data_IF_105992073638
#
_entry.id   IF_105992073638
#
_cell.length_a   1.000
_cell.length_b   1.000
_cell.length_c   1.000
_cell.angle_alpha   90.00
_cell.angle_beta   90.00
_cell.angle_gamma   90.00
#
_symmetry.space_group_name_H-M   'P 1'
#
loop_
_entity.id
_entity.type
_entity.pdbx_description
1 polymer ?
#
# COMPACT_ATOMS: atom_id res chain seq x y z
N UNK A 1 32.13 51.91 26.10
CA UNK A 1 32.72 51.02 25.70
C UNK A 1 31.37 49.74 25.57
N UNK A 2 31.36 49.28 24.26
CA UNK A 2 30.27 48.19 23.97
C UNK A 2 30.65 47.05 24.08
N UNK A 3 29.79 46.29 24.71
CA UNK A 3 29.46 44.75 24.04
C UNK A 3 28.36 44.23 24.55
N UNK A 4 27.58 43.70 23.48
CA UNK A 4 26.58 43.03 23.37
C UNK A 4 26.02 42.30 22.15
N UNK A 5 26.99 41.10 22.28
CA UNK A 5 26.85 39.90 20.85
C UNK A 5 24.77 39.52 20.66
N UNK A 6 24.35 39.82 19.81
CA UNK A 6 23.14 38.71 19.37
C UNK A 6 23.27 37.54 19.13
N UNK A 7 22.56 36.72 20.13
CA UNK A 7 22.56 35.30 19.76
C UNK A 7 21.41 34.20 18.18
N UNK A 8 21.88 33.15 17.92
CA UNK A 8 21.66 32.74 16.85
C UNK A 8 20.20 32.28 16.44
N UNK A 9 19.26 33.16 16.67
CA UNK A 9 17.62 31.97 16.85
C UNK A 9 16.67 32.96 16.36
N UNK A 10 16.77 33.14 14.78
CA UNK A 10 16.18 33.85 14.21
C UNK A 10 15.80 33.46 12.66
N UNK A 11 15.62 32.26 12.27
CA UNK A 11 15.48 31.90 10.97
C UNK A 11 14.05 30.82 11.22
N UNK A 12 13.25 31.43 10.52
CA UNK A 12 11.72 30.85 9.74
C UNK A 12 10.44 30.35 10.68
N UNK A 13 9.69 31.35 11.23
CA UNK A 13 8.60 31.80 11.04
C UNK A 13 7.71 32.06 10.12
N UNK A 14 6.89 30.78 9.59
CA UNK A 14 5.68 30.78 8.77
C UNK A 14 5.11 31.96 7.86
N UNK A 15 5.40 32.45 7.30
CA UNK A 15 4.73 33.87 6.92
C UNK A 15 3.36 32.94 6.39
N UNK A 16 2.41 34.08 7.15
CA UNK A 16 0.76 34.29 7.32
C UNK A 16 0.58 34.68 6.02
N UNK A 17 -0.03 34.18 4.59
CA UNK A 17 -0.24 35.15 3.58
C UNK A 17 -1.74 36.24 3.55
N UNK A 18 -1.29 37.35 3.45
CA UNK A 18 -2.05 38.54 4.08
C UNK A 18 -3.27 38.89 2.32
N UNK A 19 -5.05 38.86 2.81
CA UNK A 19 -5.63 38.92 1.97
C UNK A 19 -5.84 39.89 1.34
N UNK A 20 -5.91 39.49 -0.32
CA UNK A 20 -6.29 40.71 -1.01
C UNK A 20 -7.06 41.69 -1.08
N UNK A 21 -6.86 42.74 -1.44
CA UNK A 21 -8.00 43.94 -2.11
C UNK A 21 -8.25 44.58 -2.57
N UNK A 22 -9.49 45.09 -3.08
CA UNK A 22 -10.53 44.75 -4.09
C UNK A 22 -9.42 46.51 -4.84
N UNK A 23 -9.71 46.09 -6.01
CA UNK A 23 -9.35 47.77 -6.81
C UNK A 23 -7.96 47.92 -7.46
N UNK A 24 -8.20 47.54 -8.74
CA UNK A 24 -7.80 48.16 -10.22
C UNK A 24 -7.09 46.61 -11.29
N UNK A 25 -7.25 47.46 -12.18
CA UNK A 25 -7.04 45.95 -13.55
C UNK A 25 -6.09 46.04 -14.55
N UNK A 26 -5.52 44.93 -13.55
CA UNK A 26 -4.10 44.08 -14.25
C UNK A 26 -4.68 43.14 -15.20
N UNK A 27 -4.98 43.60 -16.80
CA UNK A 27 -5.04 42.89 -17.64
C UNK A 27 -3.83 41.72 -18.31
N UNK A 28 -3.89 40.23 -18.08
CA UNK A 28 -2.22 39.65 -18.02
C UNK A 28 -3.10 39.04 -19.28
N UNK A 29 -2.10 39.58 -20.08
CA UNK A 29 -1.86 39.21 -21.73
C UNK A 29 -1.58 37.78 -21.69
N UNK A 30 -2.41 36.87 -21.40
CA UNK A 30 -2.50 35.78 -21.88
C UNK A 30 -2.63 35.28 -23.61
N UNK A 31 -1.69 35.04 -23.95
CA UNK A 31 -1.29 34.35 -25.34
C UNK A 31 -1.81 32.82 -25.64
N UNK A 32 -2.86 32.96 -26.14
CA UNK A 32 -4.01 31.44 -26.36
C UNK A 32 -2.66 31.22 -27.20
N UNK A 33 -2.30 29.89 -27.17
CA UNK A 33 -1.67 28.98 -28.08
C UNK A 33 -2.71 28.22 -28.23
N UNK A 34 -2.81 27.90 -29.49
CA UNK A 34 -3.58 26.95 -29.70
C UNK A 34 -3.56 26.04 -29.80
N UNK A 35 -4.48 24.69 -29.58
CA UNK A 35 -4.37 23.26 -28.85
C UNK A 35 -3.88 22.68 -30.15
N UNK A 36 -2.62 22.70 -30.68
CA UNK A 36 -2.55 22.24 -32.33
C UNK A 36 -1.20 21.11 -32.57
N UNK A 37 -1.04 20.44 -31.46
CA UNK A 37 0.40 19.42 -31.93
C UNK A 37 -0.18 17.79 -32.03
N UNK A 38 -1.63 17.67 -31.84
CA UNK A 38 -1.90 16.48 -31.97
C UNK A 38 -2.17 15.66 -33.23
N UNK A 39 -2.52 16.92 -34.23
CA UNK A 39 -3.21 16.09 -35.22
C UNK A 39 -2.48 15.79 -36.59
N UNK A 40 -0.67 16.11 -36.18
CA UNK A 40 -0.05 15.99 -37.02
C UNK A 40 0.49 14.54 -37.29
N UNK A 41 0.17 13.88 -38.32
CA UNK A 41 0.90 12.99 -39.21
C UNK A 41 1.93 11.81 -38.83
N UNK A 42 2.29 11.11 -38.52
CA UNK A 42 3.41 10.30 -38.84
C UNK A 42 4.53 10.50 -39.44
N UNK A 43 5.79 10.62 -38.38
CA UNK A 43 7.25 10.49 -38.41
C UNK A 43 8.04 9.40 -37.45
N UNK A 44 8.27 8.57 -37.32
CA UNK A 44 8.73 7.67 -36.17
C UNK A 44 10.55 8.19 -35.55
N UNK A 45 10.00 7.97 -34.54
CA UNK A 45 11.53 8.28 -34.14
C UNK A 45 12.29 7.41 -33.48
N UNK A 46 13.44 6.92 -33.70
CA UNK A 46 14.26 5.79 -33.17
C UNK A 46 14.21 5.78 -31.90
N UNK A 47 14.51 4.78 -31.43
CA UNK A 47 15.08 4.26 -29.98
C UNK A 47 14.06 4.86 -28.29
N UNK A 48 13.53 3.94 -28.22
CA UNK A 48 13.71 2.78 -27.16
C UNK A 48 12.49 1.90 -27.20
N UNK A 49 13.13 0.74 -27.09
CA UNK A 49 12.35 -0.47 -26.55
C UNK A 49 12.20 -0.41 -25.05
N UNK A 50 10.74 -1.00 -25.19
CA UNK A 50 10.59 -1.27 -23.32
C UNK A 50 8.90 -0.90 -22.93
N UNK A 51 8.10 -1.92 -23.38
CA UNK A 51 7.00 -2.00 -22.87
C UNK A 51 5.85 -0.93 -23.07
N UNK A 52 5.14 -1.59 -24.70
CA UNK A 52 4.18 -0.79 -25.20
C UNK A 52 2.98 -1.21 -24.09
N UNK A 53 2.46 -0.59 -23.27
CA UNK A 53 1.23 -0.32 -22.55
C UNK A 53 0.17 -0.08 -23.97
N UNK A 54 -0.73 -1.10 -24.54
CA UNK A 54 -1.48 -0.70 -25.27
C UNK A 54 -2.63 -0.15 -24.36
N UNK A 55 -2.40 1.33 -25.00
CA UNK A 55 -3.80 1.64 -25.34
C UNK A 55 -4.81 1.66 -25.66
N UNK A 56 -5.84 1.07 -25.07
CA UNK A 56 -6.74 0.06 -25.60
C UNK A 56 -7.68 0.85 -26.07
N UNK A 57 -7.94 0.85 -27.24
CA UNK A 57 -8.97 2.39 -27.92
C UNK A 57 -9.95 1.82 -27.40
N UNK A 58 -11.40 2.71 -27.38
CA UNK A 58 -12.80 2.67 -26.88
C UNK A 58 -13.46 1.79 -28.04
N UNK A 59 -12.76 1.68 -29.38
CA UNK A 59 -13.33 0.68 -30.04
C UNK A 59 -12.76 -1.48 -29.82
N UNK A 60 -11.76 -0.98 -29.09
CA UNK A 60 -11.39 -2.79 -28.98
C UNK A 60 -12.21 -3.37 -28.07
N UNK A 61 -12.69 -2.20 -26.85
CA UNK A 61 -14.00 -3.01 -26.29
C UNK A 61 -15.21 -3.66 -27.02
N UNK A 62 -15.44 -3.18 -28.49
CA UNK A 62 -16.59 -3.64 -29.09
C UNK A 62 -16.03 -4.74 -29.29
N UNK A 63 -15.07 -5.59 -29.76
CA UNK A 63 -14.77 -6.48 -30.85
C UNK A 63 -14.84 -7.56 -29.86
N UNK A 64 -14.65 -7.67 -28.41
CA UNK A 64 -14.81 -9.20 -27.70
C UNK A 64 -13.17 -9.43 -27.45
N UNK A 65 -12.50 -8.79 -27.55
CA UNK A 65 -10.69 -9.21 -26.75
C UNK A 65 -11.10 -8.90 -25.08
N UNK A 66 -10.86 -10.02 -25.10
CA UNK A 66 -11.27 -10.71 -23.04
C UNK A 66 -10.58 -9.66 -22.30
N UNK A 67 -10.91 -8.88 -21.44
CA UNK A 67 -10.08 -7.76 -21.13
C UNK A 67 -9.14 -8.68 -20.08
N UNK A 68 -7.73 -8.32 -20.05
CA UNK A 68 -6.69 -9.45 -18.83
C UNK A 68 -6.85 -9.78 -18.09
N UNK A 69 -7.12 -11.31 -17.52
CA UNK A 69 -7.53 -11.73 -16.41
C UNK A 69 -8.00 -10.62 -15.49
N UNK A 70 -8.84 -10.48 -14.80
CA UNK A 70 -8.38 -9.60 -13.35
C UNK A 70 -8.03 -10.41 -12.44
N UNK A 71 -7.63 -10.39 -11.30
CA UNK A 71 -7.33 -11.25 -10.38
C UNK A 71 -8.26 -12.09 -10.08
N UNK A 72 -8.35 -13.02 -10.04
CA UNK A 72 -8.71 -14.39 -9.49
C UNK A 72 -9.08 -14.60 -7.87
N UNK A 73 -10.25 -14.95 -7.68
CA UNK A 73 -10.26 -15.62 -6.21
C UNK A 73 -8.66 -16.79 -5.65
N UNK A 74 -8.53 -17.23 -7.04
CA UNK A 74 -7.13 -18.15 -6.46
C UNK A 74 -5.53 -17.17 -6.57
N UNK A 75 -5.77 -16.09 -7.20
CA UNK A 75 -4.68 -15.43 -6.64
C UNK A 75 -4.48 -15.07 -5.69
N UNK A 76 -5.86 -14.02 -5.51
CA UNK A 76 -5.70 -13.58 -3.66
C UNK A 76 -5.51 -14.91 -2.82
N UNK A 77 -6.05 -16.15 -2.77
CA UNK A 77 -6.02 -16.69 -1.52
C UNK A 77 -4.37 -17.24 -1.58
N UNK A 78 -3.68 -16.83 -2.73
CA UNK A 78 -2.14 -17.71 -2.97
C UNK A 78 -1.45 -16.42 -2.16
N UNK A 79 -1.75 -15.28 -2.70
CA UNK A 79 -1.46 -14.04 -2.26
C UNK A 79 -1.59 -14.00 -0.58
N UNK A 80 -2.64 -14.27 0.26
CA UNK A 80 -2.98 -14.34 1.72
C UNK A 80 -2.34 -15.40 2.70
N UNK A 81 -2.04 -16.45 1.50
CA UNK A 81 -0.89 -17.36 2.11
C UNK A 81 0.31 -17.09 2.17
N UNK A 82 0.99 -16.55 1.04
CA UNK A 82 2.41 -16.26 0.92
C UNK A 82 2.81 -14.91 2.31
N UNK A 83 1.80 -13.89 2.55
CA UNK A 83 1.60 -12.89 3.71
C UNK A 83 1.78 -13.81 4.57
N UNK A 84 0.79 -14.70 5.05
CA UNK A 84 0.67 -15.28 6.04
C UNK A 84 1.72 -16.19 6.46
N UNK A 85 2.55 -16.84 5.72
CA UNK A 85 3.97 -17.88 5.67
C UNK A 85 5.10 -16.50 5.93
N UNK A 86 4.71 -15.47 4.93
CA UNK A 86 5.97 -14.32 5.36
C UNK A 86 5.97 -14.18 7.13
N UNK A 87 4.82 -13.77 7.84
CA UNK A 87 4.35 -13.28 8.96
C UNK A 87 5.14 -14.10 9.83
N UNK A 88 4.58 -15.70 9.70
CA UNK A 88 5.11 -16.59 10.22
C UNK A 88 6.82 -16.76 10.55
N UNK A 89 7.20 -16.52 9.35
CA UNK A 89 8.96 -16.51 9.43
C UNK A 89 9.69 -14.97 10.31
N UNK A 90 8.95 -14.16 10.22
CA UNK A 90 9.04 -12.84 11.17
C UNK A 90 8.97 -13.34 12.21
N UNK A 91 7.79 -13.61 12.81
CA UNK A 91 7.56 -14.23 14.20
C UNK A 91 8.67 -15.42 14.65
N UNK A 92 9.02 -16.01 13.86
CA UNK A 92 10.32 -17.12 14.03
C UNK A 92 10.84 -16.61 14.66
N UNK A 93 11.42 -15.84 13.58
CA UNK A 93 12.99 -14.86 13.74
C UNK A 93 13.15 -14.00 15.24
N UNK A 94 11.66 -13.28 15.15
CA UNK A 94 11.24 -12.82 16.63
C UNK A 94 11.39 -13.09 18.32
N UNK A 95 11.19 -14.93 17.82
CA UNK A 95 11.18 -15.44 19.12
C UNK A 95 12.97 -15.90 19.16
N UNK A 96 13.87 -15.36 18.47
CA UNK A 96 15.04 -15.69 18.66
C UNK A 96 15.40 -15.36 20.24
N UNK A 97 16.15 -16.16 21.26
CA UNK A 97 16.38 -16.10 22.18
C UNK A 97 17.67 -14.79 22.39
N UNK A 98 18.04 -14.04 23.00
CA UNK A 98 18.63 -12.51 23.20
C UNK A 98 18.76 -11.90 22.08
N UNK A 99 17.62 -12.03 21.59
CA UNK A 99 17.30 -10.70 20.29
C UNK A 99 17.39 -9.53 21.32
N UNK A 100 18.42 -8.53 20.79
CA UNK A 100 18.45 -7.47 21.18
C UNK A 100 18.42 -6.32 19.89
N UNK A 101 17.24 -5.65 19.75
CA UNK A 101 16.93 -4.93 18.58
C UNK A 101 17.63 -3.12 19.04
N UNK A 102 18.41 -2.90 17.82
CA UNK A 102 18.67 -1.36 18.39
C UNK A 102 17.04 -0.67 18.10
N UNK A 103 16.88 0.71 18.95
CA UNK A 103 15.76 1.51 19.17
C UNK A 103 15.65 1.95 17.24
N UNK A 104 16.48 2.42 17.14
CA UNK A 104 15.70 2.67 15.09
C UNK A 104 15.32 1.50 14.69
N UNK A 105 15.47 0.08 14.71
CA UNK A 105 14.69 -0.75 13.81
C UNK A 105 13.70 -1.42 14.67
N UNK A 106 13.77 -1.10 16.13
CA UNK A 106 12.18 -1.16 16.92
C UNK A 106 11.02 -0.36 16.40
N UNK A 107 11.32 0.92 15.95
CA UNK A 107 10.15 2.29 15.36
C UNK A 107 10.06 1.59 13.63
N UNK A 108 10.68 1.49 12.94
CA UNK A 108 10.94 1.11 11.82
C UNK A 108 10.04 -0.39 11.67
N UNK A 109 10.28 -1.43 12.28
CA UNK A 109 9.71 -2.67 12.61
C UNK A 109 8.34 -2.42 13.07
N UNK A 110 8.13 -1.48 13.32
CA UNK A 110 6.60 -1.11 14.03
C UNK A 110 5.76 -0.30 13.43
N UNK A 111 6.62 0.50 12.67
CA UNK A 111 5.57 1.24 11.44
C UNK A 111 4.90 0.23 10.69
N UNK A 112 6.85 -0.73 10.07
CA UNK A 112 5.92 -1.35 8.84
C UNK A 112 4.92 -2.53 9.53
N UNK A 113 4.91 -3.24 10.46
CA UNK A 113 4.21 -4.12 10.81
C UNK A 113 2.88 -4.02 11.04
N UNK A 114 2.89 -2.56 11.76
CA UNK A 114 1.66 -1.74 11.61
C UNK A 114 0.55 -1.31 10.84
N UNK A 115 1.76 -0.74 9.54
CA UNK A 115 1.19 -0.39 7.92
C UNK A 115 0.75 -1.56 7.78
N UNK A 116 1.57 -3.00 7.51
CA UNK A 116 1.14 -3.84 6.81
C UNK A 116 0.00 -4.29 7.43
N UNK A 117 -0.56 -5.13 8.85
CA UNK A 117 -1.49 -5.28 9.65
C UNK A 117 -2.92 -4.26 9.14
N UNK A 118 -2.64 -3.05 8.83
CA UNK A 118 -3.57 -2.09 8.31
C UNK A 118 -3.98 -2.55 7.15
N UNK A 119 -3.27 -2.62 6.35
CA UNK A 119 -3.56 -3.08 4.72
C UNK A 119 -4.27 -4.58 4.56
N UNK A 120 -3.59 -5.29 5.40
CA UNK A 120 -3.91 -6.37 5.96
C UNK A 120 -5.62 -6.38 6.17
N UNK A 121 -6.02 -5.84 6.91
CA UNK A 121 -7.26 -5.37 7.72
C UNK A 121 -8.02 -4.47 6.52
N UNK A 122 -7.52 -4.09 6.01
CA UNK A 122 -8.64 -2.87 4.82
C UNK A 122 -8.65 -3.86 3.39
N UNK A 123 -7.84 -4.84 3.17
CA UNK A 123 -7.91 -6.03 2.15
C UNK A 123 -9.43 -6.95 2.93
N UNK A 124 -9.55 -7.43 4.34
CA UNK A 124 -10.34 -8.31 4.94
C UNK A 124 -11.59 -7.38 4.86
N UNK A 125 -11.60 -6.29 4.88
CA UNK A 125 -13.21 -5.25 5.09
C UNK A 125 -13.33 -5.15 3.54
N UNK A 126 -12.64 -5.02 2.51
CA UNK A 126 -13.15 -5.36 1.77
C UNK A 126 -13.49 -6.29 0.42
N UNK A 127 -13.37 -7.47 1.46
CA UNK A 127 -13.83 -8.79 0.95
C UNK A 127 -15.20 -9.20 2.05
N UNK A 128 -15.29 -8.09 3.02
CA UNK A 128 -16.34 -8.60 3.95
C UNK A 128 -16.05 -9.60 4.93
N UNK A 129 -14.90 -9.64 4.94
CA UNK A 129 -14.50 -10.93 5.91
C UNK A 129 -14.71 -10.25 7.22
N UNK A 130 -15.18 -11.29 8.31
CA UNK A 130 -15.43 -10.98 9.66
C UNK A 130 -14.17 -10.15 10.41
N UNK A 131 -14.41 -9.09 11.09
CA UNK A 131 -13.09 -8.62 11.92
C UNK A 131 -12.63 -10.10 12.59
N UNK A 132 -11.61 -10.46 12.53
CA UNK A 132 -11.15 -11.29 13.54
C UNK A 132 -10.50 -10.49 15.04
N UNK A 133 -10.52 -11.79 15.73
CA UNK A 133 -10.16 -11.23 17.15
C UNK A 133 -8.76 -10.70 17.29
N UNK A 134 -8.96 -9.34 17.99
CA UNK A 134 -7.27 -8.39 18.17
C UNK A 134 -6.89 -8.95 19.33
N UNK A 135 -5.31 -9.48 19.56
CA UNK A 135 -5.22 -10.08 20.21
C UNK A 135 -4.84 -8.76 21.56
N UNK A 136 -5.53 -9.11 22.96
CA UNK A 136 -4.88 -8.25 23.89
C UNK A 136 -3.51 -8.46 24.29
N UNK A 137 -2.64 -7.48 23.75
CA UNK A 137 -1.21 -7.18 24.32
C UNK A 137 -1.21 -6.94 26.09
N UNK A 138 -0.64 -7.14 27.40
CA UNK A 138 -1.21 -7.06 28.26
C UNK A 138 -0.47 -5.32 28.20
N UNK A 139 -0.41 -4.75 29.26
CA UNK A 139 0.02 -3.21 29.69
C UNK A 139 1.33 -3.66 30.56
N UNK A 140 2.37 -3.29 29.84
CA UNK A 140 3.38 -3.26 30.12
C UNK A 140 4.03 -4.65 29.18
N UNK A 141 3.95 -4.93 28.24
CA UNK A 141 4.51 -5.97 27.05
C UNK A 141 5.87 -5.23 26.63
N UNK A 142 7.33 -5.89 26.44
CA UNK A 142 8.17 -5.49 25.86
C UNK A 142 7.80 -5.46 23.97
N UNK A 143 8.75 -4.73 23.77
CA UNK A 143 8.09 -4.23 22.45
C UNK A 143 9.00 -5.27 21.44
N UNK A 144 8.83 -6.85 21.70
CA UNK A 144 8.79 -7.84 21.08
C UNK A 144 7.69 -8.54 21.11
N UNK A 145 6.83 -8.72 22.44
CA UNK A 145 5.58 -8.97 22.36
C UNK A 145 4.48 -8.30 21.88
N UNK A 146 4.74 -7.25 21.80
CA UNK A 146 4.07 -6.16 20.49
C UNK A 146 4.39 -6.45 19.01
N UNK A 147 5.80 -6.39 18.63
CA UNK A 147 5.72 -7.03 17.46
C UNK A 147 4.65 -8.56 17.33
N UNK A 148 4.98 -9.56 18.16
CA UNK A 148 4.28 -10.86 17.98
C UNK A 148 2.75 -10.14 18.04
N UNK A 149 1.95 -9.69 19.35
CA UNK A 149 0.45 -9.05 18.76
C UNK A 149 0.50 -8.87 17.07
N UNK A 150 1.23 -7.85 16.47
CA UNK A 150 0.89 -7.37 15.89
C UNK A 150 0.64 -8.32 14.80
N UNK A 151 1.65 -9.16 14.36
CA UNK A 151 1.96 -10.61 13.53
C UNK A 151 0.79 -11.41 13.62
N UNK A 152 0.49 -11.88 14.65
CA UNK A 152 -0.89 -12.76 15.32
C UNK A 152 -1.99 -12.12 14.88
N UNK A 153 -2.12 -10.77 14.91
CA UNK A 153 -3.59 -9.66 14.54
C UNK A 153 -3.67 -9.88 13.13
N UNK A 154 -2.23 -9.87 12.53
CA UNK A 154 -2.63 -10.21 10.73
C UNK A 154 -2.39 -11.14 10.15
N UNK A 155 -2.33 -12.25 11.22
CA UNK A 155 -2.52 -13.82 10.69
C UNK A 155 -4.25 -14.46 10.65
N UNK A 156 -4.37 -13.53 11.65
CA UNK A 156 -6.10 -13.76 12.02
C UNK A 156 -6.49 -13.09 11.24
N UNK A 157 -6.32 -11.65 10.77
CA UNK A 157 -7.16 -11.32 9.64
C UNK A 157 -6.94 -12.22 8.16
N UNK A 158 -5.93 -12.69 7.96
CA UNK A 158 -5.40 -13.02 6.70
C UNK A 158 -6.44 -14.45 6.56
N UNK A 159 -6.60 -15.48 7.91
CA UNK A 159 -7.46 -16.12 8.22
C UNK A 159 -8.49 -16.58 7.70
N UNK A 160 -9.51 -14.93 7.98
CA UNK A 160 -10.99 -14.59 8.00
C UNK A 160 -10.63 -14.52 6.77
N UNK A 161 -9.66 -14.25 5.80
CA UNK A 161 -9.92 -13.29 4.42
C UNK A 161 -10.06 -14.55 3.52
N UNK A 162 -9.09 -15.58 4.30
CA UNK A 162 -9.00 -16.31 3.33
C UNK A 162 -10.16 -17.79 3.65
N UNK A 163 -10.89 -17.50 4.38
CA UNK A 163 -12.30 -18.29 4.47
C UNK A 163 -13.55 -17.62 3.91
N UNK A 164 -13.16 -16.02 3.94
CA UNK A 164 -14.37 -15.16 3.21
C UNK A 164 -14.03 -15.54 1.86
N UNK A 165 -12.99 -15.54 1.33
CA UNK A 165 -12.51 -15.72 -0.03
C UNK A 165 -13.41 -16.96 -0.23
N UNK A 166 -13.29 -18.16 0.10
CA UNK A 166 -13.56 -19.44 -0.12
C UNK A 166 -15.25 -19.53 -0.49
N UNK A 167 -15.77 -18.71 0.87
CA UNK A 167 -17.25 -18.44 1.09
C UNK A 167 -17.66 -17.39 -0.82
N UNK A 168 -17.16 -16.86 -0.91
CA UNK A 168 -17.66 -15.61 -2.04
C UNK A 168 -17.65 -16.81 -3.19
N UNK A 169 -16.30 -17.52 -3.35
CA UNK A 169 -16.04 -18.06 -4.26
C UNK A 169 -16.96 -19.82 -4.52
N UNK A 170 -17.41 -20.10 -3.68
CA UNK A 170 -18.87 -21.38 -3.13
C UNK A 170 -19.65 -20.42 -3.86
N UNK A 171 -20.12 -19.44 -3.63
CA UNK A 171 -21.47 -18.64 -3.99
C UNK A 171 -21.44 -17.73 -5.23
N UNK A 172 -20.23 -18.20 -6.04
CA UNK A 172 -20.33 -17.36 -6.92
C UNK A 172 -21.27 -17.51 -8.13
N UNK A 173 -21.97 -18.94 -8.35
CA UNK A 173 -22.65 -19.41 -9.01
C UNK A 173 -24.10 -19.19 -9.37
N UNK A 174 -24.47 -18.61 -8.33
CA UNK A 174 -25.48 -18.35 -8.31
C UNK A 174 -25.75 -16.16 -8.04
N UNK A 175 -24.41 -15.60 -8.01
CA UNK A 175 -24.49 -14.45 -8.29
C UNK A 175 -25.41 -13.75 -9.67
N UNK A 176 -25.93 -12.17 -9.04
CA UNK A 176 -26.13 -11.34 -10.66
C UNK A 176 -25.15 -11.07 -10.67
N UNK A 177 -25.50 -10.44 -12.18
CA UNK A 177 -24.02 -9.71 -12.96
C UNK A 177 -23.58 -8.55 -12.32
N UNK A 178 -24.11 -7.93 -11.72
CA UNK A 178 -24.01 -6.54 -11.46
C UNK A 178 -23.59 -7.07 -9.69
N UNK A 179 -23.57 -7.99 -9.46
CA UNK A 179 -22.38 -8.17 -8.13
C UNK A 179 -21.52 -9.24 -7.87
N UNK A 180 -21.55 -9.35 -9.60
CA UNK A 180 -20.57 -10.61 -9.50
C UNK A 180 -19.37 -9.07 -10.38
N UNK A 181 -19.59 -8.04 -10.57
CA UNK A 181 -18.79 -6.72 -11.33
C UNK A 181 -18.25 -6.36 -10.01
N UNK A 182 -19.17 -6.63 -8.78
CA UNK A 182 -18.74 -6.02 -7.90
C UNK A 182 -18.01 -5.92 -6.71
N UNK A 183 -18.25 -7.63 -6.98
CA UNK A 183 -17.01 -8.72 -6.46
C UNK A 183 -15.49 -8.76 -6.89
N UNK A 184 -15.70 -8.41 -8.68
CA UNK A 184 -14.41 -8.18 -9.08
C UNK A 184 -13.57 -6.69 -8.81
N UNK A 185 -13.75 -5.67 -9.00
CA UNK A 185 -13.81 -4.41 -8.05
C UNK A 185 -13.34 -4.49 -7.11
N UNK A 186 -14.11 -5.65 -5.99
CA UNK A 186 -13.62 -6.01 -4.28
C UNK A 186 -12.17 -6.65 -4.39
N UNK A 187 -12.36 -7.71 -5.17
CA UNK A 187 -11.10 -8.53 -5.56
C UNK A 187 -9.67 -7.77 -5.54
N UNK A 188 -10.02 -7.17 -6.57
CA UNK A 188 -8.94 -5.93 -7.07
C UNK A 188 -8.19 -5.22 -6.48
N UNK A 189 -8.91 -4.51 -5.50
CA UNK A 189 -9.03 -3.51 -4.45
C UNK A 189 -8.01 -4.50 -3.31
N UNK A 190 -8.79 -5.34 -3.32
CA UNK A 190 -8.26 -6.13 -1.99
C UNK A 190 -6.65 -7.04 -2.34
N UNK A 191 -6.99 -7.43 -3.71
CA UNK A 191 -4.97 -7.72 -4.23
C UNK A 191 -4.33 -6.23 -3.97
N UNK A 192 -4.63 -5.07 -4.43
CA UNK A 192 -3.83 -4.35 -4.31
C UNK A 192 -3.18 -4.18 -2.75
N UNK A 193 -4.01 -4.19 -1.94
CA UNK A 193 -3.54 -4.03 -0.23
C UNK A 193 -2.89 -5.23 0.27
N UNK A 194 -3.10 -6.52 -0.45
CA UNK A 194 -2.24 -7.31 -0.13
C UNK A 194 -1.17 -7.54 -0.49
N UNK A 195 -0.64 -6.68 -2.06
CA UNK A 195 0.98 -6.87 -2.88
C UNK A 195 1.41 -5.90 -1.84
N UNK A 196 0.43 -4.63 -1.56
CA UNK A 196 1.85 -3.37 -0.64
C UNK A 196 1.66 -4.50 0.97
N UNK A 197 1.12 -4.65 1.30
CA UNK A 197 1.47 -5.27 2.75
C UNK A 197 2.48 -6.41 2.55
N UNK A 198 2.63 -7.49 2.09
CA UNK A 198 3.47 -8.26 1.35
C UNK A 198 4.98 -7.77 0.99
N UNK A 199 4.82 -6.09 0.39
CA UNK A 199 5.98 -6.16 0.00
C UNK A 199 7.10 -4.96 1.32
N UNK A 200 5.80 -4.72 2.41
CA UNK A 200 5.99 -3.97 3.71
C UNK A 200 6.82 -5.14 4.60
N UNK A 201 6.01 -6.16 4.47
CA UNK A 201 6.51 -7.54 5.23
C UNK A 201 7.86 -8.08 4.54
N UNK A 202 8.14 -7.53 3.55
CA UNK A 202 9.36 -8.18 2.88
C UNK A 202 10.43 -7.45 3.70
N UNK A 203 10.14 -6.24 3.42
CA UNK A 203 11.27 -5.09 3.89
C UNK A 203 11.38 -5.54 5.32
N UNK A 204 10.41 -5.56 5.80
CA UNK A 204 10.42 -6.03 7.45
C UNK A 204 11.68 -7.30 7.70
N UNK A 205 11.40 -8.40 6.86
CA UNK A 205 12.16 -9.49 7.00
C UNK A 205 13.75 -8.95 6.24
N UNK A 206 14.11 -8.38 5.36
CA UNK A 206 15.66 -7.68 5.09
C UNK A 206 15.83 -6.92 6.30
N UNK A 207 15.47 -6.02 6.89
CA UNK A 207 15.70 -5.24 8.20
C UNK A 207 16.17 -6.13 9.07
N UNK A 208 15.00 -6.96 9.59
CA UNK A 208 15.20 -7.73 10.60
C UNK A 208 16.54 -9.02 9.93
N UNK A 209 16.80 -9.20 9.43
CA UNK A 209 18.22 -10.05 8.52
C UNK A 209 19.24 -9.39 8.86
N UNK A 210 19.49 -7.99 8.73
CA UNK A 210 20.39 -7.30 8.43
C UNK A 210 20.47 -7.23 9.46
N UNK A 211 19.51 -7.08 10.96
CA UNK A 211 20.26 -6.63 12.05
C UNK A 211 20.91 -8.15 12.73
N UNK A 212 20.45 -9.31 12.34
CA UNK A 212 20.74 -10.43 12.88
C UNK A 212 22.38 -10.66 12.29
N UNK A 213 23.02 -10.03 11.36
CA UNK A 213 23.94 -10.21 10.64
C UNK A 213 24.04 -11.35 9.95
N UNK A 214 22.78 -11.99 9.24
CA UNK A 214 22.77 -12.53 8.40
C UNK A 214 22.46 -12.43 7.41
N UNK A 215 24.20 -12.52 6.52
CA UNK A 215 24.26 -12.49 4.98
C UNK A 215 23.80 -13.64 4.03
N UNK A 216 23.09 -13.63 3.63
CA UNK A 216 22.16 -14.61 2.42
C UNK A 216 23.35 -14.67 1.97
#
# INVERSE_FOLDING_TARGET
MPDGTPSPDDVLRSQVTKPITEGEPQVPKQTVRPFQPYMEGGRPNPLTEGGKSPQISPFDLSQGQVPAAGPTFNTIQEQAKAAHATLGDIATQLKTPKLKLKQSTKYLLKNKLSSAKGHIKSASDKLGAPAAQEQEIPKGSGALQKFLGLITDGQNQLDATQQQIADIAAKGQDMRPADMLLVQIKLSKAQQELQYSSMLLGKAIDDLKQLMGIQL
#
